data_IF_599562720531
#
_entry.id   IF_599562720531
#
_cell.length_a   1.000
_cell.length_b   1.000
_cell.length_c   1.000
_cell.angle_alpha   90.00
_cell.angle_beta   90.00
_cell.angle_gamma   90.00
#
_symmetry.space_group_name_H-M   'P 1'
#
loop_
_entity.id
_entity.type
_entity.pdbx_description
1 polymer ?
#
# COMPACT_ATOMS: atom_id res chain seq x y z
N UNK A 1 -5.50 21.47 19.54
CA UNK A 1 -5.77 19.96 19.14
C UNK A 1 -5.81 19.94 17.52
N UNK A 2 -6.10 20.56 16.73
CA UNK A 2 -5.91 20.62 15.16
C UNK A 2 -4.32 19.99 14.78
N UNK A 3 -3.38 20.26 15.53
CA UNK A 3 -1.84 19.95 15.32
C UNK A 3 -1.88 18.47 15.57
N UNK A 4 -2.28 18.00 16.27
CA UNK A 4 -2.11 16.18 16.68
C UNK A 4 -3.00 15.22 15.88
N UNK A 5 -4.13 15.99 15.35
CA UNK A 5 -5.10 15.59 14.71
C UNK A 5 -4.15 15.32 13.17
N UNK A 6 -3.78 16.29 12.50
CA UNK A 6 -3.19 16.38 11.17
C UNK A 6 -1.94 15.01 11.47
N UNK A 7 -1.02 15.48 12.59
CA UNK A 7 -0.10 14.51 13.07
C UNK A 7 -0.41 13.20 12.62
N UNK A 8 -1.31 12.56 13.08
CA UNK A 8 -1.65 11.17 12.95
C UNK A 8 -2.51 11.10 11.78
N UNK A 9 -3.25 11.92 10.98
CA UNK A 9 -3.40 11.67 9.39
C UNK A 9 -2.44 11.84 8.31
N UNK A 10 -1.16 12.51 8.89
CA UNK A 10 0.12 12.66 8.41
C UNK A 10 0.75 11.10 8.37
N UNK A 11 0.75 10.30 9.74
CA UNK A 11 1.38 9.20 10.21
C UNK A 11 0.69 8.51 9.01
N UNK A 12 -0.77 8.12 9.70
CA UNK A 12 -1.76 7.10 8.66
C UNK A 12 -1.12 7.36 7.01
N UNK A 13 -1.31 8.60 6.48
CA UNK A 13 -0.88 8.70 4.72
C UNK A 13 0.15 8.03 4.71
N UNK A 14 1.54 8.75 5.41
CA UNK A 14 2.76 7.94 5.25
C UNK A 14 2.98 6.84 5.18
N UNK A 15 2.25 6.10 6.48
CA UNK A 15 2.46 4.74 6.36
C UNK A 15 1.61 3.90 5.42
N UNK A 16 0.48 3.95 4.85
CA UNK A 16 -0.35 4.13 3.59
C UNK A 16 0.51 3.96 2.56
N UNK A 17 0.82 4.56 2.23
CA UNK A 17 1.40 4.89 1.09
C UNK A 17 2.97 4.29 0.68
N UNK A 18 3.57 4.39 1.92
CA UNK A 18 4.84 3.50 2.02
C UNK A 18 4.48 2.12 1.84
N UNK A 19 3.65 1.44 2.49
CA UNK A 19 3.14 -0.09 2.18
C UNK A 19 2.79 -0.61 1.15
N UNK A 20 1.29 0.72 0.55
CA UNK A 20 0.91 1.01 -0.72
C UNK A 20 1.94 0.40 -2.06
N UNK A 21 3.10 1.92 -1.90
CA UNK A 21 3.93 1.86 -3.41
C UNK A 21 4.88 0.25 -3.16
N UNK A 22 5.24 0.17 -1.81
CA UNK A 22 6.13 -1.10 -1.36
C UNK A 22 5.55 -2.29 -2.08
N UNK A 23 4.13 -2.63 -2.09
CA UNK A 23 3.27 -3.59 -2.40
C UNK A 23 3.24 -3.64 -4.03
N UNK A 24 2.83 -2.43 -4.42
CA UNK A 24 3.22 -2.44 -5.91
C UNK A 24 4.47 -2.58 -6.57
N UNK A 25 5.89 -2.57 -5.69
CA UNK A 25 6.71 -3.13 -6.19
C UNK A 25 6.67 -4.30 -6.34
N UNK A 26 6.03 -4.78 -5.40
CA UNK A 26 6.06 -6.77 -5.25
C UNK A 26 4.78 -7.09 -6.01
N UNK A 27 4.31 -6.98 -6.82
CA UNK A 27 3.26 -6.82 -7.55
C UNK A 27 4.27 -6.82 -9.09
N UNK A 28 5.01 -5.98 -9.46
CA UNK A 28 6.08 -5.81 -10.32
C UNK A 28 6.80 -6.62 -10.60
N UNK A 29 7.51 -6.98 -9.46
CA UNK A 29 8.47 -7.36 -9.14
C UNK A 29 8.91 -8.66 -8.74
N UNK A 30 8.30 -9.37 -7.97
CA UNK A 30 8.08 -10.94 -7.10
C UNK A 30 7.43 -11.92 -8.31
N UNK A 31 8.72 -13.00 -7.81
CA UNK A 31 8.65 -14.22 -9.05
C UNK A 31 8.70 -15.35 -8.31
N UNK A 32 8.26 -16.62 -8.52
CA UNK A 32 8.30 -17.88 -7.76
C UNK A 32 9.12 -18.57 -8.64
N UNK A 33 10.04 -19.41 -8.76
CA UNK A 33 10.66 -20.26 -9.60
C UNK A 33 10.09 -21.35 -9.43
N UNK A 34 9.61 -21.79 -7.98
CA UNK A 34 9.45 -23.23 -8.05
C UNK A 34 7.75 -23.25 -8.44
N UNK A 35 6.73 -22.76 -8.09
CA UNK A 35 5.12 -22.79 -8.20
C UNK A 35 4.98 -21.42 -8.48
N UNK A 36 3.93 -21.24 -9.81
CA UNK A 36 3.48 -20.28 -10.57
C UNK A 36 2.56 -20.08 -10.38
N UNK A 37 1.69 -20.60 -9.83
CA UNK A 37 0.12 -21.00 -9.45
C UNK A 37 0.10 -19.98 -8.00
N UNK A 38 1.24 -20.27 -7.40
CA UNK A 38 1.69 -19.35 -5.71
C UNK A 38 2.19 -18.11 -6.06
N UNK A 39 3.10 -17.54 -7.46
CA UNK A 39 3.31 -16.55 -7.87
C UNK A 39 1.83 -15.35 -8.56
N UNK A 40 1.45 -16.02 -9.21
CA UNK A 40 0.11 -15.29 -9.31
C UNK A 40 -0.57 -14.95 -8.15
N UNK A 41 -0.99 -16.34 -7.31
CA UNK A 41 -1.78 -15.59 -6.15
C UNK A 41 -1.29 -14.63 -5.56
N UNK A 42 -0.03 -14.32 -5.09
CA UNK A 42 0.82 -13.79 -4.33
C UNK A 42 1.04 -12.65 -4.92
N UNK A 43 1.12 -12.09 -6.13
CA UNK A 43 0.51 -11.02 -7.01
C UNK A 43 -0.25 -10.41 -6.88
N UNK A 44 -1.18 -11.19 -7.12
CA UNK A 44 -2.59 -10.14 -6.89
C UNK A 44 -2.63 -9.91 -5.74
N UNK A 45 -2.32 -10.38 -4.15
CA UNK A 45 -2.53 -10.25 -3.12
C UNK A 45 -1.80 -8.24 -3.58
N UNK A 46 -0.81 -8.82 -3.64
CA UNK A 46 0.40 -7.57 -3.79
C UNK A 46 -0.20 -6.20 -4.76
N UNK A 47 -1.00 -6.54 -5.62
CA UNK A 47 -1.63 -5.56 -6.31
C UNK A 47 -2.54 -4.93 -5.59
N UNK A 48 -3.70 -5.95 -5.36
CA UNK A 48 -4.55 -5.40 -4.23
C UNK A 48 -4.24 -4.86 -3.45
N UNK A 49 -3.73 -5.45 -2.30
CA UNK A 49 -3.17 -4.15 -0.75
C UNK A 49 -2.49 -2.99 -1.34
N UNK A 50 -1.79 -3.29 -2.61
CA UNK A 50 -0.78 -1.67 -2.94
C UNK A 50 -1.90 -0.88 -3.41
N UNK A 51 -3.12 -1.30 -4.13
CA UNK A 51 -4.61 -0.39 -4.51
C UNK A 51 -4.48 0.70 -3.40
N UNK A 52 -5.00 -0.48 -2.50
CA UNK A 52 -5.89 -0.29 -0.96
C UNK A 52 -4.99 1.07 -0.10
N UNK A 53 -3.76 0.56 -0.54
CA UNK A 53 -2.49 1.29 0.52
C UNK A 53 -2.80 2.88 0.16
N UNK A 54 -2.85 2.95 -1.46
CA UNK A 54 -2.70 4.11 -2.48
C UNK A 54 -4.02 4.73 -2.23
N UNK A 55 -5.13 3.99 -2.21
CA UNK A 55 -6.38 5.19 -1.65
C UNK A 55 -6.71 5.58 -0.58
N UNK A 56 -6.31 4.55 0.81
CA UNK A 56 -5.96 5.38 1.88
C UNK A 56 -5.04 6.15 2.29
N UNK A 57 -4.12 6.62 1.18
CA UNK A 57 -3.14 7.72 1.07
C UNK A 57 -4.00 8.63 0.88
N UNK A 58 -4.28 9.07 -0.24
CA UNK A 58 -5.44 9.62 -0.96
C UNK A 58 -6.19 10.41 0.02
N UNK A 59 -6.70 8.97 0.32
CA UNK A 59 -7.97 10.17 1.55
C UNK A 59 -7.35 10.75 2.61
N UNK A 60 -6.35 10.36 3.01
CA UNK A 60 -5.72 11.06 4.29
C UNK A 60 -5.34 11.84 3.78
N UNK A 61 -4.61 12.31 2.41
CA UNK A 61 -4.21 13.59 1.74
C UNK A 61 -5.13 14.48 1.56
N UNK A 62 -6.92 14.05 1.70
CA UNK A 62 -7.82 14.88 1.34
C UNK A 62 -8.34 15.56 2.76
N UNK A 63 -7.70 14.81 3.80
CA UNK A 63 -8.15 15.03 4.97
C UNK A 63 -7.34 15.82 5.38
N UNK A 64 -6.12 16.04 5.18
CA UNK A 64 -5.47 17.29 5.60
C UNK A 64 -5.23 18.39 4.74
#
# INVERSE_FOLDING_TARGET
MENFIAAIIFAVLTAAGTLGVSSIGMFVFYRDKEDRDAEQRNRFEYGFFGLAGLVVMLLMWYAL
#
